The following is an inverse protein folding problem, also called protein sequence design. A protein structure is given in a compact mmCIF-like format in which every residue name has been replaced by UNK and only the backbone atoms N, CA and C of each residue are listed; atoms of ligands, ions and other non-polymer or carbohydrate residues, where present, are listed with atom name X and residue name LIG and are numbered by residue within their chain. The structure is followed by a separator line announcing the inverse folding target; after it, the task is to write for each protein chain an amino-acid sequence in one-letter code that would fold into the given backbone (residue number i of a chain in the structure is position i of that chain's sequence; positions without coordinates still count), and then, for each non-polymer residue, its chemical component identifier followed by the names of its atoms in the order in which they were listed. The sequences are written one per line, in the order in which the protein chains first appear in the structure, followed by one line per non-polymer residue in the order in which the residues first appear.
data_IF_268819851223
#
_entry.id   IF_268819851223
#
_cell.length_a   1.000
_cell.length_b   1.000
_cell.length_c   1.000
_cell.angle_alpha   90.00
_cell.angle_beta   90.00
_cell.angle_gamma   90.00
#
_symmetry.space_group_name_H-M   'P 1'
#
loop_
_entity.id
_entity.type
_entity.pdbx_description
1 polymer ?
#
# COMPACT_ATOMS: atom_id res chain seq x y z
N UNK A 1 -16.91 5.45 2.08
CA UNK A 1 -16.60 6.79 1.28
C UNK A 1 -15.88 7.53 2.17
N UNK A 2 -14.99 8.27 1.94
CA UNK A 2 -14.28 9.04 3.38
C UNK A 2 -15.10 10.44 3.13
N UNK A 3 -14.92 11.24 4.33
CA UNK A 3 -15.74 12.49 4.08
C UNK A 3 -14.30 13.40 3.92
N UNK A 4 -14.70 14.57 3.34
CA UNK A 4 -13.05 15.10 2.82
C UNK A 4 -12.44 16.03 4.32
N UNK A 5 -13.09 16.32 5.65
CA UNK A 5 -12.32 16.52 6.74
C UNK A 5 -11.06 14.77 6.76
N UNK A 6 -11.70 13.43 6.76
CA UNK A 6 -10.85 12.26 6.46
C UNK A 6 -9.88 12.23 5.63
N UNK A 7 -10.50 12.65 4.29
CA UNK A 7 -9.45 12.51 3.12
C UNK A 7 -8.22 13.55 3.19
N UNK A 8 -8.31 15.00 4.19
CA UNK A 8 -7.05 15.61 4.21
C UNK A 8 -6.82 15.23 5.31
N UNK A 9 -6.98 14.84 5.99
CA UNK A 9 -6.29 14.05 7.30
C UNK A 9 -5.27 12.86 7.04
N UNK A 10 -6.21 12.48 5.99
CA UNK A 10 -5.49 11.08 5.36
C UNK A 10 -3.99 11.68 4.49
N UNK A 11 -4.09 13.09 3.38
CA UNK A 11 -2.99 13.29 2.58
C UNK A 11 -2.12 13.85 3.63
N UNK A 12 -2.74 14.88 4.86
CA UNK A 12 -1.84 15.08 5.19
C UNK A 12 -0.91 13.82 6.08
N UNK A 13 -1.43 12.90 6.44
CA UNK A 13 -0.88 11.82 6.98
C UNK A 13 0.38 11.21 6.61
N UNK A 14 -0.21 11.29 5.30
CA UNK A 14 0.89 10.71 4.08
C UNK A 14 1.85 11.61 3.86
N UNK A 15 1.69 13.04 4.15
CA UNK A 15 2.80 13.55 3.22
C UNK A 15 3.48 13.63 4.70
N UNK A 16 3.47 13.30 6.28
CA UNK A 16 3.98 13.56 7.37
C UNK A 16 4.85 12.63 7.42
N UNK A 17 4.74 11.44 7.24
CA UNK A 17 5.27 10.16 7.53
C UNK A 17 5.51 9.61 5.93
N UNK A 18 5.58 10.12 5.35
CA UNK A 18 6.29 9.10 3.73
C UNK A 18 6.35 10.37 2.65
N UNK A 19 5.97 11.85 3.69
CA UNK A 19 6.88 13.04 2.17
C UNK A 19 5.91 12.91 0.90
N UNK A 20 5.69 11.60 0.11
CA UNK A 20 4.06 12.63 -0.88
C UNK A 20 3.24 11.11 -0.90
N UNK A 21 2.63 10.68 -1.58
CA UNK A 21 1.98 9.49 -2.03
C UNK A 21 2.38 8.61 -3.20
N UNK A 22 3.54 9.21 -3.79
CA UNK A 22 4.34 8.65 -5.06
C UNK A 22 5.07 7.72 -3.57
N UNK A 23 6.04 7.99 -2.77
CA UNK A 23 6.93 7.57 -2.07
C UNK A 23 6.25 6.69 -1.02
N UNK A 24 4.90 6.82 -0.60
CA UNK A 24 4.00 5.47 0.34
C UNK A 24 3.97 4.60 -1.10
N UNK A 25 3.60 4.88 -2.25
CA UNK A 25 3.73 3.42 -3.15
C UNK A 25 4.76 3.00 -3.48
N UNK A 26 6.02 3.45 -3.75
CA UNK A 26 7.46 2.63 -3.41
C UNK A 26 7.47 1.78 -2.62
N UNK A 27 7.25 2.01 -1.29
CA UNK A 27 7.67 1.41 -0.02
C UNK A 27 6.12 0.19 0.36
N UNK A 28 5.15 0.36 -0.49
CA UNK A 28 4.36 -0.72 -0.47
C UNK A 28 4.85 -1.41 -1.73
N UNK A 29 5.26 -1.32 -2.54
CA UNK A 29 5.75 -1.93 -4.19
C UNK A 29 7.36 -2.87 -3.45
N UNK A 30 7.94 -2.72 -2.67
CA UNK A 30 8.96 -2.75 -1.42
C UNK A 30 8.30 -3.68 -0.82
N UNK A 31 7.43 -3.56 -0.09
CA UNK A 31 6.55 -4.24 0.34
C UNK A 31 6.08 -5.97 0.07
N UNK A 32 5.51 -5.37 -1.05
CA UNK A 32 5.06 -6.90 -2.34
C UNK A 32 6.46 -7.57 -2.49
N UNK A 33 7.81 -6.73 -3.21
CA UNK A 33 8.81 -7.44 -3.60
C UNK A 33 9.08 -8.64 -1.99
N UNK A 34 9.29 -7.94 -0.68
CA UNK A 34 9.43 -8.57 0.68
C UNK A 34 8.72 -10.27 0.73
N UNK A 35 7.21 -9.84 0.36
CA UNK A 35 6.39 -11.26 0.50
C UNK A 35 6.59 -12.52 -0.13
N UNK A 36 7.60 -12.17 -1.41
CA UNK A 36 8.14 -13.02 -2.41
C UNK A 36 9.40 -14.29 -1.13
N UNK A 37 9.74 -13.42 -0.37
CA UNK A 37 10.72 -13.80 0.66
C UNK A 37 10.45 -14.49 1.69
N UNK A 38 9.15 -14.88 2.25
CA UNK A 38 8.42 -15.36 2.93
C UNK A 38 8.53 -16.62 3.42
N UNK A 39 8.69 -17.25 4.33
CA UNK A 39 9.71 -18.68 4.42
C UNK A 39 8.55 -19.61 3.77
N UNK A 40 8.94 -20.49 3.53
CA UNK A 40 8.08 -21.70 3.18
C UNK A 40 7.42 -22.45 3.74
N UNK A 41 5.93 -22.37 4.05
CA UNK A 41 4.43 -23.09 4.74
C UNK A 41 4.57 -22.34 5.90
N UNK A 42 4.77 -21.08 6.15
CA UNK A 42 4.74 -19.82 6.94
C UNK A 42 3.00 -19.45 6.50
N UNK A 43 2.75 -19.13 5.28
CA UNK A 43 1.46 -18.31 4.93
C UNK A 43 0.78 -19.50 3.74
N UNK A 44 -0.57 -19.56 3.30
CA UNK A 44 -0.76 -20.45 2.23
C UNK A 44 -0.73 -19.86 0.80
N UNK A 45 -0.63 -19.95 0.10
CA UNK A 45 -0.27 -18.93 -1.14
C UNK A 45 -1.31 -18.19 -1.69
N UNK A 46 -2.78 -18.87 -0.94
CA UNK A 46 -3.65 -17.48 -1.34
C UNK A 46 -3.94 -16.44 -0.74
N UNK A 47 -3.19 -16.92 0.65
CA UNK A 47 -3.15 -15.26 1.46
C UNK A 47 -2.28 -14.45 1.27
N UNK A 48 -1.11 -14.68 1.17
CA UNK A 48 0.69 -14.56 0.08
C UNK A 48 -0.64 -13.33 -1.05
N UNK A 49 -1.25 -13.91 -2.18
CA UNK A 49 -1.71 -13.34 -2.76
C UNK A 49 -2.79 -12.34 -2.48
N UNK A 50 -3.45 -12.74 -2.15
CA UNK A 50 -4.79 -11.69 -0.99
C UNK A 50 -4.07 -10.37 -0.87
N UNK A 51 -3.10 -10.60 -0.09
CA UNK A 51 -2.42 -9.51 0.98
C UNK A 51 -1.60 -8.34 -0.80
N UNK A 52 -1.16 -9.34 -1.50
CA UNK A 52 -0.32 -8.65 -2.60
C UNK A 52 -1.40 -7.74 -3.71
N UNK A 53 -2.57 -8.55 -3.77
CA UNK A 53 -3.51 -7.80 -4.47
C UNK A 53 -4.07 -6.72 -4.09
N UNK A 54 -4.51 -6.58 -2.72
CA UNK A 54 -4.65 -5.31 -1.89
C UNK A 54 -3.45 -4.04 -1.75
N UNK A 55 -2.16 -4.69 -1.81
CA UNK A 55 -1.18 -3.43 -2.02
C UNK A 55 -1.32 -3.02 -3.28
N UNK A 56 -1.54 -3.63 -4.39
CA UNK A 56 -0.97 -3.44 -5.46
C UNK A 56 -2.56 -2.35 -5.97
N UNK A 57 -3.68 -2.63 -5.06
CA UNK A 57 -4.91 -1.56 -5.64
C UNK A 57 -4.84 -0.30 -4.85
N UNK A 58 -3.44 -0.51 -3.96
CA UNK A 58 -3.26 0.73 -2.85
C UNK A 58 -2.31 1.47 -3.86
N UNK A 59 -1.40 1.02 -4.22
CA UNK A 59 -0.42 1.62 -5.50
C UNK A 59 -1.11 2.25 -6.16
N UNK A 60 -1.76 1.43 -7.03
CA UNK A 60 -2.03 1.87 -8.17
C UNK A 60 -3.13 3.30 -8.15
N UNK A 61 -4.12 3.59 -6.86
CA UNK A 61 -5.09 4.68 -6.26
C UNK A 61 -3.90 5.84 -5.84
N UNK A 62 -2.92 5.70 -5.66
CA UNK A 62 -1.90 6.64 -4.77
C UNK A 62 -1.01 7.14 -5.66
N UNK A 63 -0.93 6.16 -6.93
CA UNK A 63 -0.31 7.12 -8.37
C UNK A 63 -1.35 7.42 -9.38
N UNK A 64 -2.20 7.09 -9.51
CA UNK A 64 -3.80 7.82 -10.02
C UNK A 64 -4.54 8.80 -9.84
N UNK A 65 -4.50 9.18 -8.99
CA UNK A 65 -4.56 10.16 -7.83
C UNK A 65 -3.89 11.43 -8.81
N UNK A 66 -4.84 12.49 -9.76
CA UNK A 66 -4.24 13.55 -10.18
C UNK A 66 -4.96 14.16 -9.80
#
# INVERSE_FOLDING_TARGET
MLNKKEETYLSELIKDRYGSKEALAEILDLGIEMLFYVEENSFNRKEIQSVVSALRDMVVVLRESK
#
